data_IF_231472555185
#
_entry.id   IF_231472555185
#
_cell.length_a   1.000
_cell.length_b   1.000
_cell.length_c   1.000
_cell.angle_alpha   90.00
_cell.angle_beta   90.00
_cell.angle_gamma   90.00
#
_symmetry.space_group_name_H-M   'P 1'
#
loop_
_entity.id
_entity.type
_entity.pdbx_description
1 polymer ?
#
# COMPACT_ATOMS: atom_id res chain seq x y z
N UNK A 1 -70.79 33.70 -8.22
CA UNK A 1 -70.34 35.32 -7.86
C UNK A 1 -69.30 35.18 -6.54
N UNK A 2 -68.08 35.89 -7.05
CA UNK A 2 -68.11 36.53 -7.34
C UNK A 2 -66.40 36.24 -8.20
N UNK A 3 -66.37 36.86 -9.60
CA UNK A 3 -65.37 37.03 -10.00
C UNK A 3 -64.04 38.32 -9.20
N UNK A 4 -63.05 38.51 -9.33
CA UNK A 4 -62.07 39.36 -9.40
C UNK A 4 -60.68 38.63 -10.58
N UNK A 5 -60.30 39.93 -11.35
CA UNK A 5 -58.90 39.77 -12.17
C UNK A 5 -58.29 40.96 -11.39
N UNK A 6 -57.25 40.52 -11.36
CA UNK A 6 -55.93 41.28 -10.87
C UNK A 6 -54.65 41.32 -11.37
N UNK A 7 -54.46 41.34 -12.43
CA UNK A 7 -52.77 41.52 -12.99
C UNK A 7 -51.09 42.07 -12.98
N UNK A 8 -50.29 41.08 -13.32
CA UNK A 8 -48.98 41.60 -13.77
C UNK A 8 -47.97 41.79 -12.08
N UNK A 9 -47.41 40.63 -12.21
CA UNK A 9 -45.88 41.45 -12.41
C UNK A 9 -45.07 39.60 -12.57
N UNK A 10 -43.90 40.11 -13.54
CA UNK A 10 -43.01 38.68 -14.27
C UNK A 10 -41.82 38.77 -13.54
N UNK A 11 -41.59 37.62 -12.82
CA UNK A 11 -39.83 37.45 -12.47
C UNK A 11 -39.73 36.03 -13.02
N UNK A 12 -38.49 35.40 -13.90
CA UNK A 12 -38.04 34.35 -14.28
C UNK A 12 -37.74 33.38 -13.77
N UNK A 13 -37.49 32.39 -14.59
CA UNK A 13 -36.64 30.91 -14.39
C UNK A 13 -36.39 30.61 -12.71
N UNK A 14 -36.39 29.44 -12.65
CA UNK A 14 -36.01 28.66 -13.65
C UNK A 14 -35.76 26.98 -13.15
N UNK A 15 -35.70 25.77 -14.34
CA UNK A 15 -36.51 24.23 -14.42
C UNK A 15 -35.77 23.52 -13.08
N UNK A 16 -36.89 22.64 -13.24
CA UNK A 16 -36.25 21.33 -13.01
C UNK A 16 -34.85 20.30 -13.23
N UNK A 17 -34.18 20.16 -12.21
CA UNK A 17 -33.27 19.19 -11.97
C UNK A 17 -33.68 18.10 -13.05
N UNK A 18 -32.74 17.10 -14.30
CA UNK A 18 -32.55 16.01 -14.51
C UNK A 18 -32.40 14.69 -13.77
N UNK A 19 -33.14 14.03 -13.22
CA UNK A 19 -32.93 12.59 -13.10
C UNK A 19 -31.97 11.88 -14.08
N UNK A 20 -30.69 11.78 -13.55
CA UNK A 20 -29.83 11.11 -14.98
C UNK A 20 -30.46 9.76 -14.35
N UNK A 21 -30.51 9.02 -15.65
CA UNK A 21 -30.98 7.27 -15.59
C UNK A 21 -29.27 6.60 -15.78
N UNK A 22 -28.66 5.94 -15.68
CA UNK A 22 -27.95 5.17 -15.94
C UNK A 22 -27.51 3.91 -16.86
N UNK A 23 -28.06 4.09 -17.91
CA UNK A 23 -27.89 2.76 -18.97
C UNK A 23 -26.74 2.45 -19.28
N UNK A 24 -26.28 1.57 -19.48
CA UNK A 24 -24.60 1.14 -19.67
C UNK A 24 -24.47 1.34 -20.98
N UNK A 25 -23.02 1.62 -20.99
CA UNK A 25 -22.13 1.45 -22.04
C UNK A 25 -20.88 1.51 -20.90
N UNK A 26 -20.25 0.68 -20.88
CA UNK A 26 -18.76 0.59 -20.55
C UNK A 26 -17.76 1.07 -21.69
N UNK A 27 -17.78 2.34 -21.11
CA UNK A 27 -16.40 3.48 -21.88
C UNK A 27 -15.04 3.25 -21.87
N UNK A 28 -14.61 2.20 -22.81
CA UNK A 28 -13.10 2.12 -22.92
C UNK A 28 -12.41 3.31 -23.14
N UNK A 29 -12.63 4.47 -22.94
CA UNK A 29 -12.26 5.98 -23.19
C UNK A 29 -11.68 6.42 -22.21
N UNK A 30 -10.86 5.95 -21.80
CA UNK A 30 -9.28 7.03 -21.23
C UNK A 30 -7.83 6.21 -20.71
N UNK A 31 -7.77 5.16 -20.98
CA UNK A 31 -6.22 4.73 -21.30
C UNK A 31 -5.18 5.19 -21.83
N UNK A 32 -5.44 5.92 -22.91
CA UNK A 32 -4.81 6.81 -23.93
C UNK A 32 -4.17 7.61 -23.35
N UNK A 33 -4.48 8.70 -22.44
CA UNK A 33 -5.11 9.90 -22.35
C UNK A 33 -3.56 10.02 -20.82
N UNK A 34 -3.30 8.66 -20.32
CA UNK A 34 -2.23 7.78 -19.30
C UNK A 34 -1.59 7.71 -20.21
N UNK A 35 -0.99 7.00 -21.06
CA UNK A 35 -0.16 6.68 -22.20
C UNK A 35 0.60 7.85 -22.68
N UNK A 36 0.47 9.06 -22.42
CA UNK A 36 1.20 10.87 -22.09
C UNK A 36 1.81 10.62 -20.48
N UNK A 37 1.50 10.18 -19.85
CA UNK A 37 1.51 10.44 -18.55
C UNK A 37 3.62 10.58 -18.17
N UNK A 38 4.22 10.12 -18.86
CA UNK A 38 5.51 9.56 -18.99
C UNK A 38 5.99 11.02 -19.33
N UNK A 39 5.55 12.14 -19.46
CA UNK A 39 6.12 13.42 -19.70
C UNK A 39 5.73 14.09 -17.97
N UNK A 40 5.33 13.53 -17.32
CA UNK A 40 5.15 14.55 -16.20
C UNK A 40 6.51 13.97 -15.15
N UNK A 41 7.61 14.50 -15.55
CA UNK A 41 8.54 14.00 -14.75
C UNK A 41 8.97 14.44 -13.43
N UNK A 42 8.21 15.73 -13.59
CA UNK A 42 8.01 16.29 -11.71
C UNK A 42 7.10 15.69 -10.65
N UNK A 43 6.20 14.51 -11.27
CA UNK A 43 5.40 14.32 -10.64
C UNK A 43 5.80 13.75 -9.15
N UNK A 44 5.24 13.63 -8.28
CA UNK A 44 5.49 13.26 -6.36
C UNK A 44 4.29 12.31 -5.99
N UNK A 45 2.85 12.57 -6.42
CA UNK A 45 1.86 12.43 -6.38
C UNK A 45 0.88 12.32 -7.49
N UNK A 46 -0.04 10.88 -7.12
CA UNK A 46 -0.80 10.86 -8.80
C UNK A 46 -2.16 10.11 -7.78
N UNK A 47 -3.40 10.84 -7.77
CA UNK A 47 -4.37 10.40 -7.56
C UNK A 47 -5.43 10.34 -8.68
N UNK A 48 -5.86 8.95 -8.36
CA UNK A 48 -6.50 8.32 -9.46
C UNK A 48 -8.18 8.17 -9.07
N UNK A 49 -8.45 8.08 -7.81
CA UNK A 49 -9.67 7.24 -7.52
C UNK A 49 -11.01 8.10 -7.82
N UNK A 50 -11.62 6.67 -7.90
CA UNK A 50 -13.15 6.57 -8.26
C UNK A 50 -13.05 6.38 -10.14
N UNK A 51 -12.10 6.00 -10.47
CA UNK A 51 -12.37 5.79 -11.93
C UNK A 51 -12.59 4.45 -11.80
N UNK A 52 -13.37 4.15 -13.41
CA UNK A 52 -13.51 2.83 -13.71
C UNK A 52 -12.51 1.87 -14.66
N UNK A 53 -11.69 1.98 -14.63
CA UNK A 53 -10.46 1.29 -15.37
C UNK A 53 -9.86 -0.41 -14.73
N UNK A 54 -10.14 -0.87 -15.66
CA UNK A 54 -9.43 -2.34 -15.70
C UNK A 54 -7.95 -2.84 -14.81
N UNK A 55 -7.09 -2.16 -15.33
CA UNK A 55 -5.85 -1.74 -15.03
C UNK A 55 -5.30 -0.62 -14.98
N UNK A 56 -3.91 -0.29 -14.45
CA UNK A 56 -3.34 0.85 -14.95
C UNK A 56 -2.57 0.88 -16.22
N UNK A 57 -2.19 1.73 -16.66
CA UNK A 57 -1.35 1.54 -17.82
C UNK A 57 0.21 1.33 -18.03
N UNK A 58 0.98 0.61 -18.53
CA UNK A 58 2.17 0.19 -18.17
C UNK A 58 3.11 1.51 -17.97
N UNK A 59 2.75 2.34 -18.64
CA UNK A 59 3.17 3.58 -18.98
C UNK A 59 3.93 4.37 -17.24
N UNK A 60 3.04 3.92 -16.58
CA UNK A 60 2.67 4.44 -15.16
C UNK A 60 4.16 3.96 -14.24
N UNK A 61 4.55 2.95 -14.82
CA UNK A 61 6.42 2.43 -13.92
C UNK A 61 7.51 3.81 -14.58
N UNK A 62 7.31 4.60 -16.08
CA UNK A 62 7.82 5.31 -16.30
C UNK A 62 7.67 6.94 -15.39
N UNK A 63 7.06 6.82 -14.51
CA UNK A 63 6.89 8.48 -13.67
C UNK A 63 8.07 8.22 -12.95
N UNK A 64 9.25 7.93 -12.95
CA UNK A 64 10.40 8.00 -11.68
C UNK A 64 10.43 8.48 -10.72
N UNK A 65 9.56 9.88 -10.01
CA UNK A 65 9.42 10.77 -9.40
C UNK A 65 8.65 10.28 -8.35
N UNK A 66 7.53 9.57 -8.90
CA UNK A 66 6.29 9.25 -7.99
C UNK A 66 6.10 8.40 -6.96
N UNK A 67 6.35 9.31 -5.64
CA UNK A 67 6.06 8.85 -4.47
C UNK A 67 4.96 8.04 -3.93
N UNK A 68 3.67 8.92 -4.27
CA UNK A 68 2.66 8.14 -3.95
C UNK A 68 1.13 8.46 -5.08
N UNK A 69 0.76 7.22 -4.58
CA UNK A 69 -0.34 6.22 -5.94
C UNK A 69 -1.59 6.24 -4.80
N UNK A 70 -3.17 6.79 -5.16
CA UNK A 70 -3.70 6.89 -4.61
C UNK A 70 -4.79 6.51 -5.58
N UNK A 71 -5.58 5.20 -5.33
CA UNK A 71 -6.55 4.42 -6.15
C UNK A 71 -7.35 3.88 -5.46
N UNK A 72 -8.52 4.54 -5.28
CA UNK A 72 -9.29 4.47 -3.97
C UNK A 72 -10.81 4.38 -4.73
N UNK A 73 -11.76 3.76 -4.69
CA UNK A 73 -13.06 3.40 -5.32
C UNK A 73 -12.83 2.83 -6.63
N UNK A 74 -11.82 2.48 -6.88
CA UNK A 74 -11.49 1.81 -8.07
C UNK A 74 -12.36 0.43 -8.27
N UNK A 75 -13.31 0.72 -8.55
CA UNK A 75 -13.94 -0.43 -8.21
C UNK A 75 -14.11 -1.98 -9.23
N UNK A 76 -13.40 -1.32 -10.79
CA UNK A 76 -13.40 -2.18 -11.97
C UNK A 76 -11.73 -2.65 -11.66
N UNK A 77 -11.05 -1.81 -11.27
CA UNK A 77 -9.04 -2.66 -10.86
C UNK A 77 -9.03 -4.04 -10.74
N UNK A 78 -9.12 -4.55 -11.36
CA UNK A 78 -8.45 -5.73 -11.15
C UNK A 78 -6.87 -6.23 -11.07
N UNK A 79 -6.16 -5.15 -11.63
CA UNK A 79 -4.65 -5.35 -11.35
C UNK A 79 -3.81 -4.63 -11.49
N UNK A 80 -2.65 -4.48 -10.32
CA UNK A 80 -1.48 -3.36 -10.33
C UNK A 80 -0.55 -3.92 -11.62
N UNK A 81 -0.03 -3.27 -12.20
CA UNK A 81 1.02 -3.66 -13.24
C UNK A 81 2.22 -3.35 -12.72
N UNK A 82 3.27 -3.16 -13.43
CA UNK A 82 4.76 -2.67 -12.84
C UNK A 82 4.63 -1.35 -12.40
N UNK A 83 5.24 -0.72 -11.18
CA UNK A 83 5.10 0.10 -10.43
C UNK A 83 6.12 1.40 -10.57
N UNK A 84 6.05 2.33 -10.61
CA UNK A 84 7.37 3.41 -10.29
C UNK A 84 7.96 2.91 -9.15
N UNK A 85 9.58 3.03 -9.98
CA UNK A 85 10.64 2.28 -8.86
C UNK A 85 10.89 3.45 -7.67
N UNK A 86 10.12 4.49 -7.40
CA UNK A 86 10.38 5.69 -6.28
C UNK A 86 8.88 5.94 -5.54
N UNK A 87 8.38 4.91 -5.87
CA UNK A 87 6.77 4.95 -5.38
C UNK A 87 7.02 4.54 -3.32
N UNK A 88 6.22 5.10 -2.49
CA UNK A 88 6.81 5.05 -1.25
C UNK A 88 5.26 4.84 -0.36
N UNK A 89 4.50 5.14 -1.58
CA UNK A 89 2.88 5.19 -0.95
C UNK A 89 1.93 4.80 -2.28
N UNK A 90 1.14 3.68 -1.73
CA UNK A 90 0.46 3.55 -2.25
C UNK A 90 -0.54 2.69 -1.24
N UNK A 91 -1.97 3.38 -1.88
CA UNK A 91 -3.21 3.52 -1.14
C UNK A 91 -4.37 3.06 -2.11
N UNK A 92 -4.90 1.34 -2.10
CA UNK A 92 -6.20 1.30 -2.47
C UNK A 92 -7.24 0.54 -1.95
N UNK A 93 -8.45 1.48 -0.99
CA UNK A 93 -9.25 1.55 -0.44
C UNK A 93 -10.70 0.98 -1.34
N UNK A 94 -11.27 0.29 -0.44
CA UNK A 94 -12.54 -0.68 -1.55
C UNK A 94 -12.17 -0.54 -2.72
N UNK A 95 -11.29 -1.36 -3.28
CA UNK A 95 -11.33 -1.35 -4.72
C UNK A 95 -11.34 -3.29 -4.73
N UNK A 96 -12.78 -3.53 -5.30
CA UNK A 96 -13.60 -4.51 -4.63
C UNK A 96 -12.79 -5.73 -5.72
N UNK A 97 -12.42 -5.35 -7.01
CA UNK A 97 -12.36 -5.96 -8.09
C UNK A 97 -10.78 -6.28 -7.95
N UNK A 98 -9.86 -6.03 -7.17
CA UNK A 98 -8.71 -5.88 -6.91
C UNK A 98 -8.35 -7.12 -6.88
N UNK A 99 -7.38 -8.30 -7.70
CA UNK A 99 -6.86 -9.37 -7.46
C UNK A 99 -5.78 -10.05 -7.50
N UNK A 100 -4.40 -8.90 -8.39
CA UNK A 100 -3.64 -9.39 -8.77
C UNK A 100 -2.33 -7.90 -8.42
N UNK A 101 -1.51 -8.26 -7.70
CA UNK A 101 -0.43 -7.00 -7.39
C UNK A 101 1.09 -7.69 -8.82
N UNK A 102 1.86 -6.65 -8.78
CA UNK A 102 3.19 -7.09 -9.23
C UNK A 102 3.40 -7.56 -8.51
N UNK A 103 4.85 -8.42 -9.70
CA UNK A 103 5.77 -9.74 -9.21
C UNK A 103 6.23 -8.75 -7.45
N UNK A 104 6.42 -9.99 -6.65
CA UNK A 104 6.60 -9.13 -5.19
C UNK A 104 7.91 -9.13 -5.62
N UNK A 105 9.05 -9.46 -5.75
CA UNK A 105 10.68 -8.75 -6.69
C UNK A 105 10.50 -7.08 -6.63
N UNK A 106 9.80 -6.66 -7.40
CA UNK A 106 9.42 -5.66 -7.52
C UNK A 106 9.73 -5.01 -6.67
N UNK A 107 8.87 -5.21 -5.49
CA UNK A 107 9.13 -4.49 -3.67
C UNK A 107 10.04 -4.57 -3.17
N UNK A 108 11.17 -5.24 -3.86
CA UNK A 108 12.57 -5.34 -2.83
C UNK A 108 13.44 -3.92 -3.42
N UNK A 109 12.81 -3.80 -4.48
CA UNK A 109 13.65 -1.96 -5.45
C UNK A 109 13.11 -1.14 -5.37
N UNK A 110 11.64 -0.93 -4.57
CA UNK A 110 11.16 0.56 -4.24
C UNK A 110 11.63 1.37 -3.15
N UNK A 111 11.51 2.36 -3.75
CA UNK A 111 12.82 3.72 -3.04
C UNK A 111 13.24 3.87 -3.13
N UNK A 112 14.15 2.89 -4.13
CA UNK A 112 16.25 2.62 -3.52
C UNK A 112 16.64 3.76 -4.38
N UNK A 113 16.40 4.78 -5.31
CA UNK A 113 17.11 5.99 -5.66
C UNK A 113 17.04 6.94 -4.34
N UNK A 114 15.95 6.90 -3.95
CA UNK A 114 16.22 7.89 -2.99
C UNK A 114 16.93 7.86 -1.39
N UNK A 115 17.57 6.23 -1.42
CA UNK A 115 18.72 5.83 -0.39
C UNK A 115 19.74 6.36 -0.56
N UNK A 116 20.20 7.60 -1.38
CA UNK A 116 21.44 8.22 -1.37
C UNK A 116 21.18 9.45 -0.98
N UNK A 117 19.76 9.84 -0.73
CA UNK A 117 19.37 11.71 -0.61
C UNK A 117 18.84 11.27 0.95
N UNK A 118 18.23 10.22 1.41
CA UNK A 118 17.38 10.70 2.30
C UNK A 118 18.03 9.67 3.74
N UNK A 119 17.96 10.14 4.50
CA UNK A 119 18.20 8.99 6.39
C UNK A 119 17.07 8.72 6.51
N UNK A 120 15.91 8.62 6.16
CA UNK A 120 14.18 8.13 6.31
C UNK A 120 13.96 7.50 5.21
N UNK A 121 13.53 6.24 5.01
CA UNK A 121 12.45 5.40 4.07
C UNK A 121 11.51 5.27 4.28
N UNK A 122 10.24 5.30 3.70
CA UNK A 122 9.15 4.87 4.26
C UNK A 122 8.18 4.27 2.92
N UNK A 123 7.60 2.71 3.33
CA UNK A 123 6.80 2.19 2.49
C UNK A 123 5.52 2.03 2.84
N UNK A 124 4.70 2.53 2.29
CA UNK A 124 3.37 2.01 2.88
C UNK A 124 2.32 1.41 1.70
N UNK A 125 1.36 0.34 1.93
CA UNK A 125 1.17 -0.47 1.26
C UNK A 125 -0.36 -0.35 1.84
N UNK A 126 -1.44 -0.12 0.92
CA UNK A 126 -2.45 -0.22 2.04
C UNK A 126 -3.88 -0.54 0.93
N UNK A 127 -3.97 -1.70 1.48
CA UNK A 127 -5.35 -2.24 0.59
C UNK A 127 -6.50 -2.43 1.14
N UNK A 128 -7.20 -1.74 1.91
CA UNK A 128 -8.21 -1.89 2.96
C UNK A 128 -9.41 -2.13 2.03
N UNK A 129 -10.34 -3.20 2.55
CA UNK A 129 -11.55 -3.78 1.66
C UNK A 129 -11.08 -4.55 -0.11
N UNK A 130 -9.63 -4.66 -0.14
CA UNK A 130 -9.41 -5.10 -0.93
C UNK A 130 -9.58 -6.74 -1.41
N UNK A 131 -11.18 -7.06 -1.27
CA UNK A 131 -11.62 -8.74 -0.80
C UNK A 131 -11.19 -9.44 -1.95
N UNK A 132 -10.37 -9.62 -3.29
CA UNK A 132 -10.37 -10.70 -3.66
C UNK A 132 -8.44 -10.76 -3.78
N UNK A 133 -7.85 -9.87 -3.42
CA UNK A 133 -6.39 -9.87 -3.24
C UNK A 133 -5.69 -11.22 -2.34
N UNK A 134 -4.81 -11.80 -3.43
CA UNK A 134 -4.75 -13.26 -2.95
C UNK A 134 -3.58 -13.01 -1.89
N UNK A 135 -4.23 -13.99 -0.91
CA UNK A 135 -3.35 -13.48 1.25
C UNK A 135 -1.77 -13.85 0.73
N UNK A 136 -1.60 -14.92 0.36
CA UNK A 136 0.15 -15.40 0.12
C UNK A 136 0.52 -14.51 -0.85
N UNK A 137 0.43 -13.94 -2.06
CA UNK A 137 0.91 -13.02 -2.81
C UNK A 137 1.27 -11.67 -1.93
N UNK A 138 0.41 -11.36 -0.94
CA UNK A 138 0.37 -10.15 0.16
C UNK A 138 1.39 -10.34 1.28
N UNK A 139 1.63 -11.73 1.53
CA UNK A 139 2.85 -12.01 2.50
C UNK A 139 3.60 -12.16 1.90
N UNK A 140 3.81 -12.76 0.43
CA UNK A 140 5.47 -12.56 -0.47
C UNK A 140 5.80 -10.95 -0.69
N UNK A 141 4.72 -9.95 -0.74
CA UNK A 141 5.21 -8.69 -1.19
C UNK A 141 5.72 -7.84 0.11
N UNK A 142 5.14 -8.13 1.41
CA UNK A 142 5.66 -7.84 2.38
C UNK A 142 7.20 -8.35 2.92
N UNK A 143 7.25 -9.56 2.85
CA UNK A 143 8.80 -10.69 2.51
C UNK A 143 9.79 -9.69 2.02
N UNK A 144 9.12 -9.43 0.66
CA UNK A 144 10.42 -8.99 0.03
C UNK A 144 10.40 -7.74 -0.03
N UNK A 145 9.86 -6.47 0.49
CA UNK A 145 9.91 -5.65 1.00
C UNK A 145 10.50 -4.88 1.89
N UNK A 146 10.91 -6.53 3.30
CA UNK A 146 12.03 -5.88 4.10
C UNK A 146 12.92 -5.97 3.68
N UNK A 147 13.52 -6.68 2.16
CA UNK A 147 15.04 -6.56 1.23
C UNK A 147 15.54 -5.20 1.36
N UNK A 148 14.60 -4.00 1.34
CA UNK A 148 14.64 -2.91 1.06
C UNK A 148 15.17 -2.58 2.52
N UNK A 149 15.70 -2.80 3.03
CA UNK A 149 16.38 -2.57 4.65
C UNK A 149 17.29 -3.48 4.65
N UNK A 150 17.19 -4.97 4.47
CA UNK A 150 18.30 -5.39 4.50
C UNK A 150 19.55 -5.03 3.67
N UNK A 151 19.55 -5.19 2.34
CA UNK A 151 20.65 -4.96 1.39
C UNK A 151 21.23 -3.66 1.39
N UNK A 152 21.10 -2.55 2.24
CA UNK A 152 21.98 -1.74 2.54
C UNK A 152 22.80 -1.80 3.92
N UNK A 153 21.95 -2.76 4.74
CA UNK A 153 22.46 -2.56 6.29
C UNK A 153 23.83 -4.25 6.07
N UNK A 154 23.59 -4.87 5.46
CA UNK A 154 24.54 -5.68 4.81
C UNK A 154 25.77 -5.35 4.26
N UNK A 155 25.80 -3.88 3.77
CA UNK A 155 26.55 -3.86 2.93
C UNK A 155 27.43 -2.66 3.50
N UNK A 156 26.94 -1.76 4.35
CA UNK A 156 27.11 -1.11 4.75
C UNK A 156 27.17 -1.18 6.91
N UNK A 157 28.81 -0.99 6.92
CA UNK A 157 29.31 -0.94 8.77
C UNK A 157 28.25 0.02 9.18
N UNK A 158 28.03 1.13 8.75
CA UNK A 158 27.70 2.59 9.64
C UNK A 158 26.18 3.63 8.79
N UNK A 159 25.12 2.30 8.53
CA UNK A 159 24.06 3.24 7.74
C UNK A 159 23.34 3.59 8.64
N UNK A 160 23.03 5.07 8.99
CA UNK A 160 22.09 5.71 10.40
C UNK A 160 20.82 5.72 9.85
N UNK A 161 20.51 4.94 8.31
CA UNK A 161 18.69 5.23 8.23
C UNK A 161 18.03 4.95 8.92
N UNK A 162 16.76 4.98 9.43
CA UNK A 162 15.50 4.90 9.88
C UNK A 162 14.47 4.25 8.18
N UNK A 163 14.08 2.94 8.56
CA UNK A 163 13.31 2.42 7.52
C UNK A 163 11.65 1.96 8.37
N UNK A 164 10.73 2.69 7.97
CA UNK A 164 9.48 2.42 7.97
C UNK A 164 8.93 1.56 6.89
N UNK A 165 8.31 0.47 7.00
CA UNK A 165 7.46 -0.55 6.04
C UNK A 165 6.01 -0.28 7.00
N UNK A 166 4.96 -0.48 6.25
CA UNK A 166 3.62 -0.87 6.94
C UNK A 166 2.87 -1.32 5.79
N UNK A 167 2.36 -2.40 6.13
CA UNK A 167 1.29 -3.09 4.91
C UNK A 167 -0.24 -3.30 5.42
N UNK A 168 -1.33 -3.05 5.15
CA UNK A 168 -2.66 -3.24 5.44
C UNK A 168 -3.73 -3.90 4.28
N UNK A 169 -4.43 -5.10 4.83
CA UNK A 169 -4.97 -5.69 3.71
C UNK A 169 -5.95 -6.55 4.78
N UNK A 170 -6.96 -7.59 3.73
CA UNK A 170 -7.76 -8.08 4.25
C UNK A 170 -7.87 -9.62 4.73
N UNK A 171 -7.46 -10.07 6.02
CA UNK A 171 -6.87 -11.43 6.65
C UNK A 171 -7.33 -11.17 7.79
N UNK A 172 -7.79 -12.88 8.14
CA UNK A 172 -7.91 -12.88 9.77
C UNK A 172 -6.80 -13.95 10.50
N UNK A 173 -5.83 -14.40 9.56
CA UNK A 173 -5.12 -15.13 10.40
C UNK A 173 -3.61 -14.37 10.03
N UNK A 174 -2.30 -15.02 10.93
CA UNK A 174 -1.31 -14.61 10.58
C UNK A 174 -0.28 -15.54 9.39
N UNK A 175 0.30 -14.78 9.40
CA UNK A 175 1.26 -15.14 7.96
C UNK A 175 2.00 -16.38 8.80
N UNK A 176 2.36 -17.46 7.78
CA UNK A 176 2.60 -19.12 8.63
C UNK A 176 5.03 -19.05 8.55
N UNK A 177 5.19 -17.69 8.00
CA UNK A 177 6.57 -17.54 8.24
C UNK A 177 7.40 -17.17 9.75
N UNK A 178 5.79 -16.33 10.30
CA UNK A 178 6.15 -15.81 11.84
C UNK A 178 6.18 -16.50 12.61
N UNK A 179 7.63 -16.61 13.64
CA UNK A 179 8.10 -17.40 14.31
C UNK A 179 7.77 -17.45 15.86
N UNK A 180 7.10 -16.35 16.08
CA UNK A 180 6.28 -16.05 17.54
C UNK A 180 4.66 -15.62 17.07
N UNK A 181 3.68 -16.30 17.63
CA UNK A 181 2.39 -16.14 17.90
C UNK A 181 2.07 -15.88 18.80
N UNK A 182 0.97 -15.07 19.01
CA UNK A 182 0.03 -14.95 20.36
C UNK A 182 -1.53 -15.06 20.18
N UNK A 183 -2.75 -15.34 20.59
CA UNK A 183 -3.73 -14.90 20.60
C UNK A 183 -3.92 -13.52 21.81
N UNK A 184 -3.08 -13.04 22.38
CA UNK A 184 -3.09 -12.27 23.52
C UNK A 184 -2.37 -10.98 22.48
N UNK A 185 -2.63 -9.66 23.31
CA UNK A 185 -2.00 -8.82 22.76
C UNK A 185 0.05 -8.12 22.87
N UNK A 186 0.07 -8.97 23.49
CA UNK A 186 1.37 -9.16 23.81
C UNK A 186 2.45 -10.57 23.30
N UNK A 187 3.76 -10.50 22.89
CA UNK A 187 4.68 -11.66 22.39
C UNK A 187 5.44 -11.73 22.87
N UNK A 188 5.79 -12.60 23.89
CA UNK A 188 7.02 -12.63 24.54
C UNK A 188 8.07 -13.67 23.54
N UNK A 189 9.48 -13.30 23.79
CA UNK A 189 9.95 -13.45 21.96
C UNK A 189 11.45 -13.82 23.35
N UNK A 190 11.97 -15.32 23.15
CA UNK A 190 12.96 -15.69 23.51
C UNK A 190 14.15 -15.60 22.49
N UNK A 191 15.11 -14.41 22.74
CA UNK A 191 16.44 -14.19 21.46
C UNK A 191 16.94 -15.29 21.53
N UNK A 192 17.67 -15.67 20.95
CA UNK A 192 19.40 -16.36 20.55
C UNK A 192 20.55 -15.41 21.43
N UNK A 193 21.42 -16.36 22.33
CA UNK A 193 22.44 -15.01 22.59
C UNK A 193 22.97 -14.81 21.63
N UNK A 194 23.45 -13.39 22.02
CA UNK A 194 24.44 -13.24 20.49
C UNK A 194 25.97 -13.63 20.13
N UNK A 195 25.88 -14.29 21.18
CA UNK A 195 27.34 -14.95 20.94
C UNK A 195 27.69 -16.32 20.59
N UNK A 196 26.26 -16.94 19.90
CA UNK A 196 26.22 -18.23 19.37
C UNK A 196 25.91 -18.04 18.33
N UNK A 197 25.56 -16.94 17.51
CA UNK A 197 25.21 -16.96 16.29
C UNK A 197 25.70 -15.79 15.57
N UNK A 198 26.35 -15.34 14.48
CA UNK A 198 27.33 -14.71 14.28
C UNK A 198 26.42 -13.78 13.85
N UNK A 199 25.09 -13.17 13.55
CA UNK A 199 24.08 -13.19 13.09
C UNK A 199 23.95 -11.38 13.52
N UNK A 200 23.99 -10.96 12.84
CA UNK A 200 23.56 -9.31 12.57
C UNK A 200 21.94 -9.13 13.17
N UNK A 201 21.63 -8.87 14.23
CA UNK A 201 20.35 -8.59 14.56
C UNK A 201 19.87 -7.37 13.80
N UNK A 202 18.91 -7.29 13.06
CA UNK A 202 18.81 -6.07 12.59
C UNK A 202 17.04 -5.22 12.72
N UNK A 203 16.24 -6.33 13.75
CA UNK A 203 14.79 -5.48 14.09
C UNK A 203 13.77 -6.66 14.50
N UNK A 204 12.53 -6.39 14.07
CA UNK A 204 11.01 -7.06 14.32
C UNK A 204 10.56 -6.93 13.37
N UNK A 205 10.01 -8.09 12.35
CA UNK A 205 9.33 -7.57 11.60
C UNK A 205 7.83 -8.07 12.55
N UNK A 206 6.41 -6.89 12.28
CA UNK A 206 5.22 -7.01 13.41
C UNK A 206 4.21 -7.26 12.04
N UNK A 207 3.21 -7.75 13.11
CA UNK A 207 1.90 -8.22 12.68
C UNK A 207 0.72 -8.37 13.71
N UNK A 208 -0.18 -7.94 13.14
CA UNK A 208 -1.22 -7.58 14.24
C UNK A 208 -2.35 -8.07 13.06
N UNK A 209 -3.17 -8.60 13.64
CA UNK A 209 -5.09 -8.86 13.42
C UNK A 209 -5.66 -7.91 13.95
N UNK A 210 -6.32 -7.46 13.59
CA UNK A 210 -7.07 -6.32 14.44
C UNK A 210 -8.75 -6.75 13.85
N UNK A 211 -10.02 -7.24 14.58
CA UNK A 211 -10.94 -6.86 14.45
C UNK A 211 -11.65 -5.92 14.39
N UNK A 212 -12.32 -4.81 13.26
CA UNK A 212 -12.84 -4.04 13.25
C UNK A 212 -14.62 -4.24 13.29
N UNK A 213 -15.36 -3.35 13.98
CA UNK A 213 -16.87 -3.86 13.54
C UNK A 213 -17.72 -2.11 13.86
N UNK A 214 -17.92 -2.53 12.63
CA UNK A 214 -18.83 -1.08 12.34
C UNK A 214 -17.95 0.24 12.49
N UNK A 215 -16.87 -0.10 11.90
CA UNK A 215 -15.25 1.18 11.90
C UNK A 215 -15.35 2.15 10.59
N UNK A 216 -16.18 3.51 11.14
CA UNK A 216 -15.97 4.46 10.10
C UNK A 216 -15.25 5.55 10.08
N UNK A 217 -14.46 5.51 11.19
CA UNK A 217 -14.26 7.18 11.61
C UNK A 217 -12.47 6.72 11.41
N UNK A 218 -11.80 8.01 10.39
CA UNK A 218 -10.66 8.40 10.40
C UNK A 218 -9.43 7.44 9.92
N UNK A 219 -8.08 6.95 10.13
CA UNK A 219 -7.45 6.41 10.76
C UNK A 219 -7.28 6.06 12.16
N UNK A 220 -7.46 4.38 11.51
CA UNK A 220 -6.81 3.44 12.81
C UNK A 220 -5.56 3.06 13.06
N UNK A 221 -5.16 3.51 14.31
CA UNK A 221 -3.90 2.98 14.64
C UNK A 221 -3.51 2.13 15.35
N UNK A 222 -2.90 1.15 15.52
CA UNK A 222 -2.50 0.19 16.57
C UNK A 222 -0.76 0.64 17.25
N UNK A 223 -0.96 0.78 18.20
CA UNK A 223 0.28 1.36 18.81
C UNK A 223 0.62 0.16 18.99
N UNK A 224 1.99 0.24 19.13
CA UNK A 224 3.29 -1.23 19.77
C UNK A 224 4.53 -0.64 20.76
N UNK A 225 5.09 -1.26 21.79
CA UNK A 225 6.14 -1.48 22.28
C UNK A 225 6.89 -2.25 22.69
N UNK A 226 7.86 -1.89 22.61
CA UNK A 226 8.55 -3.66 23.23
C UNK A 226 9.43 -3.12 24.54
N UNK A 227 9.55 -4.49 25.23
CA UNK A 227 10.22 -4.60 26.60
C UNK A 227 11.39 -5.30 26.53
N UNK A 228 12.35 -4.90 26.99
CA UNK A 228 13.22 -6.26 27.04
C UNK A 228 13.99 -6.31 28.63
N UNK A 229 14.80 -7.27 28.84
CA UNK A 229 15.04 -7.67 29.89
C UNK A 229 16.16 -8.25 29.55
N UNK A 230 17.54 -7.60 30.19
CA UNK A 230 18.94 -8.25 30.56
C UNK A 230 19.93 -7.95 31.46
N UNK A 231 21.25 -8.85 31.82
CA UNK A 231 21.76 -8.58 33.14
C UNK A 231 21.84 -7.24 33.83
N UNK A 232 21.54 -6.48 32.88
CA UNK A 232 21.72 -4.81 33.75
C UNK A 232 19.91 -4.56 34.16
N UNK A 233 19.05 -5.35 33.82
CA UNK A 233 17.61 -4.79 34.43
C UNK A 233 16.80 -4.80 33.51
N UNK A 234 15.53 -4.48 33.62
CA UNK A 234 14.34 -4.52 32.44
C UNK A 234 14.56 -2.92 32.11
N UNK A 235 14.54 -2.72 30.45
CA UNK A 235 14.75 -1.63 29.50
C UNK A 235 13.53 -1.86 28.44
N UNK A 236 12.92 -0.35 28.40
CA UNK A 236 11.62 -0.32 27.86
C UNK A 236 11.58 0.78 26.72
N UNK A 237 11.46 0.51 25.66
CA UNK A 237 11.14 1.58 24.61
C UNK A 237 9.95 1.45 23.91
N UNK A 238 9.06 2.96 23.84
CA UNK A 238 8.19 2.97 23.07
C UNK A 238 8.54 3.61 21.65
N UNK A 239 8.16 2.81 20.32
CA UNK A 239 8.39 3.06 19.18
C UNK A 239 7.51 4.58 18.87
N UNK A 240 7.97 5.68 17.97
CA UNK A 240 7.44 6.97 18.04
C UNK A 240 6.57 6.30 16.50
N UNK A 241 6.42 5.02 16.06
CA UNK A 241 5.97 4.73 15.22
C UNK A 241 4.58 3.42 15.59
N UNK A 242 3.44 3.23 14.94
CA UNK A 242 1.93 2.76 14.96
C UNK A 242 1.88 1.74 13.36
N UNK A 243 1.40 1.20 13.30
CA UNK A 243 0.77 0.46 12.21
C UNK A 243 -0.46 1.41 12.32
N UNK A 244 -0.62 0.86 10.47
CA UNK A 244 -2.05 2.28 10.73
C UNK A 244 -3.17 1.21 9.32
N UNK A 245 -4.43 1.73 9.71
CA UNK A 245 -5.11 1.52 8.46
C UNK A 245 -6.12 2.22 7.87
N UNK A 246 -6.62 2.74 6.96
CA UNK A 246 -7.03 3.55 6.16
C UNK A 246 -8.42 3.58 6.21
N UNK A 247 -9.61 4.56 6.83
CA UNK A 247 -10.68 4.55 7.04
C UNK A 247 -11.37 6.01 6.31
N UNK A 248 -10.57 6.68 6.38
CA UNK A 248 -11.10 7.90 5.23
C UNK A 248 -10.72 8.49 4.35
N UNK A 249 -11.59 8.72 3.20
CA UNK A 249 -11.32 9.09 2.00
C UNK A 249 -10.67 10.42 1.98
N UNK A 250 -9.79 10.71 1.11
CA UNK A 250 -9.13 12.26 0.87
C UNK A 250 -10.94 12.71 0.10
N UNK A 251 -11.36 12.62 0.04
CA UNK A 251 -13.15 13.37 -1.14
C UNK A 251 -14.32 13.16 -0.71
N UNK A 252 -14.69 12.64 0.72
CA UNK A 252 -15.89 13.40 1.32
C UNK A 252 -16.50 11.92 2.17
N UNK A 253 -16.48 10.85 1.50
CA UNK A 253 -17.09 9.79 2.57
C UNK A 253 -16.11 9.04 3.11
N UNK A 254 -16.67 8.54 4.75
CA UNK A 254 -15.77 7.77 5.45
C UNK A 254 -15.79 5.95 4.86
N UNK A 255 -15.28 5.18 4.91
CA UNK A 255 -15.05 3.71 4.44
C UNK A 255 -15.56 3.26 5.89
N UNK A 256 -16.67 2.61 5.41
CA UNK A 256 -17.18 1.24 6.24
C UNK A 256 -16.25 -0.26 6.43
N UNK A 257 -15.93 -0.25 7.90
CA UNK A 257 -15.07 -1.58 7.70
C UNK A 257 -16.04 -2.17 8.85
N UNK A 258 -16.21 -3.69 8.60
CA UNK A 258 -17.21 -4.69 9.36
C UNK A 258 -16.13 -5.85 9.11
N UNK A 259 -15.01 -6.29 9.56
CA UNK A 259 -14.16 -7.11 8.96
C UNK A 259 -12.23 -6.76 10.08
N UNK A 260 -12.00 -8.37 9.47
CA UNK A 260 -10.85 -8.01 10.07
C UNK A 260 -9.75 -8.21 9.59
N UNK A 261 -8.92 -7.19 9.87
CA UNK A 261 -7.69 -6.51 8.86
C UNK A 261 -6.37 -6.95 9.76
N UNK A 262 -5.46 -7.41 8.98
CA UNK A 262 -3.80 -7.82 8.91
C UNK A 262 -3.29 -6.13 9.00
N UNK A 263 -2.07 -5.85 9.92
CA UNK A 263 -1.76 -4.45 9.68
C UNK A 263 -0.16 -5.25 10.21
N UNK A 264 0.75 -5.27 9.00
CA UNK A 264 2.46 -5.27 8.88
C UNK A 264 2.87 -4.30 9.15
N UNK A 265 3.93 -4.15 9.87
CA UNK A 265 5.45 -3.11 9.96
C UNK A 265 6.49 -3.46 10.13
N UNK A 266 7.51 -3.24 10.22
CA UNK A 266 9.12 -2.99 10.59
C UNK A 266 9.26 -2.64 12.15
N UNK A 267 9.67 -3.22 12.73
CA UNK A 267 10.15 -2.32 14.25
C UNK A 267 12.29 -2.50 14.11
N UNK A 268 12.31 -1.44 13.38
CA UNK A 268 13.62 -1.10 13.38
C UNK A 268 14.35 -1.18 14.93
N UNK A 269 15.42 -1.91 15.37
CA UNK A 269 16.02 -1.72 16.36
C UNK A 269 17.56 -1.65 16.35
N UNK A 270 18.45 -2.08 14.88
CA UNK A 270 19.43 -1.48 14.58
C UNK A 270 20.50 -0.28 14.80
N UNK A 271 19.68 0.85 15.31
CA UNK A 271 20.56 1.85 15.86
C UNK A 271 20.34 2.15 17.58
N UNK A 272 19.53 1.41 18.43
CA UNK A 272 19.15 0.81 19.29
C UNK A 272 20.63 -0.06 19.91
N UNK A 273 21.63 0.88 20.47
CA UNK A 273 22.99 -0.08 20.50
C UNK A 273 22.68 -0.85 21.90
N UNK A 274 21.43 -1.08 22.24
CA UNK A 274 21.35 -1.96 23.77
C UNK A 274 21.16 -3.55 23.83
N UNK A 275 20.65 -3.57 22.18
CA UNK A 275 20.83 -5.01 21.84
C UNK A 275 22.03 -5.80 21.19
N UNK A 276 22.88 -5.23 21.68
CA UNK A 276 24.32 -6.03 21.69
C UNK A 276 24.81 -6.79 22.68
N UNK A 277 23.97 -6.34 24.02
CA UNK A 277 24.38 -7.29 25.34
C UNK A 277 23.54 -8.65 25.05
N UNK A 278 24.21 -9.51 26.04
CA UNK A 278 23.02 -10.55 26.25
C UNK A 278 21.65 -10.64 26.69
N UNK A 279 20.92 -10.18 26.03
CA UNK A 279 19.65 -10.27 25.75
C UNK A 279 18.90 -11.30 26.43
N UNK A 280 17.95 -12.26 27.65
CA UNK A 280 17.36 -13.25 28.13
C UNK A 280 15.63 -13.05 27.26
N UNK A 281 15.46 -12.06 27.44
CA UNK A 281 14.16 -11.60 27.03
C UNK A 281 13.72 -10.62 26.03
N UNK A 282 12.89 -10.62 25.35
CA UNK A 282 11.83 -9.10 24.76
C UNK A 282 10.54 -9.31 24.73
N UNK A 283 9.39 -8.45 24.62
CA UNK A 283 8.02 -8.96 24.43
C UNK A 283 7.96 -7.46 23.64
N UNK A 284 7.13 -7.93 22.77
CA UNK A 284 6.10 -6.59 21.76
C UNK A 284 4.93 -6.84 22.29
N UNK A 285 4.28 -5.47 22.46
CA UNK A 285 2.86 -5.38 23.21
C UNK A 285 2.39 -4.52 21.84
N UNK A 286 0.93 -4.85 21.86
CA UNK A 286 -0.11 -4.07 20.73
C UNK A 286 -1.52 -3.32 21.35
N UNK A 287 -1.59 -2.35 21.38
CA UNK A 287 -2.67 -1.88 21.50
C UNK A 287 -3.40 -0.93 20.55
N UNK A 288 -4.96 -1.17 20.35
CA UNK A 288 -6.13 0.11 19.49
C UNK A 288 -5.50 1.59 20.18
N UNK A 289 -5.33 2.29 19.31
CA UNK A 289 -5.15 4.03 19.91
C UNK A 289 -6.38 4.28 20.55
N UNK A 290 -6.85 5.14 21.36
CA UNK A 290 -7.19 5.53 21.99
C UNK A 290 -9.24 5.52 21.14
N UNK A 291 -8.88 6.75 19.91
CA UNK A 291 -9.74 6.54 19.62
C UNK A 291 -10.76 5.52 18.28
N UNK A 292 -9.54 4.39 18.41
CA UNK A 292 -10.55 3.42 17.82
C UNK A 292 -10.94 2.37 18.42
N UNK A 293 -10.76 2.42 19.79
CA UNK A 293 -10.91 1.23 21.10
C UNK A 293 -12.04 1.13 20.81
N UNK A 294 -12.82 1.69 20.90
CA UNK A 294 -14.51 0.72 20.34
C UNK A 294 -14.71 -0.10 19.17
N UNK A 295 -14.24 0.10 18.77
CA UNK A 295 -14.59 -0.59 17.19
C UNK A 295 -13.43 -1.36 16.73
N UNK A 296 -12.18 -1.27 17.43
CA UNK A 296 -11.19 -2.09 16.89
C UNK A 296 -10.57 -2.79 18.60
N UNK A 297 -10.28 -4.25 18.15
CA UNK A 297 -9.90 -5.39 18.58
C UNK A 297 -8.75 -6.06 18.15
N UNK A 298 -7.68 -5.94 19.00
CA UNK A 298 -6.38 -7.29 18.68
C UNK A 298 -6.73 -8.00 18.68
N UNK A 299 -7.10 -9.08 17.60
CA UNK A 299 -7.25 -10.67 17.65
C UNK A 299 -6.13 -11.39 18.30
N UNK A 300 -5.04 -11.49 16.92
CA UNK A 300 -4.02 -12.01 17.19
C UNK A 300 -3.06 -11.10 17.24
N UNK A 301 -1.63 -11.78 17.46
CA UNK A 301 -0.47 -11.05 17.63
C UNK A 301 0.86 -11.62 17.15
N UNK A 302 1.96 -11.65 16.12
CA UNK A 302 2.91 -11.71 15.39
C UNK A 302 4.06 -10.94 15.38
N UNK A 303 4.90 -11.76 15.68
CA UNK A 303 6.16 -11.21 15.92
C UNK A 303 7.68 -12.22 15.28
N UNK A 304 8.47 -11.31 14.17
CA UNK A 304 9.40 -12.59 13.54
C UNK A 304 10.52 -11.80 14.04
N UNK A 305 11.81 -12.27 14.41
CA UNK A 305 13.10 -11.48 14.71
C UNK A 305 13.61 -11.81 13.49
N UNK A 306 14.20 -10.53 12.88
CA UNK A 306 14.97 -10.30 11.63
C UNK A 306 16.76 -10.33 11.71
N UNK A 307 17.34 -11.14 10.80
CA UNK A 307 19.04 -11.19 10.88
C UNK A 307 19.47 -11.57 9.73
N UNK A 308 20.28 -11.07 9.17
CA UNK A 308 21.32 -10.68 8.25
C UNK A 308 21.32 -11.89 7.33
N UNK A 309 21.81 -13.12 8.14
CA UNK A 309 21.58 -14.61 7.45
C UNK A 309 20.04 -15.25 6.76
N UNK A 310 19.05 -14.54 7.12
CA UNK A 310 17.89 -15.28 6.54
C UNK A 310 17.47 -14.95 5.43
N UNK A 311 18.53 -13.64 5.47
CA UNK A 311 18.06 -12.66 4.03
C UNK A 311 18.96 -13.83 2.33
N UNK A 312 20.03 -14.40 3.54
CA UNK A 312 21.12 -14.96 2.10
C UNK A 312 19.95 -16.33 1.17
N UNK A 313 19.77 -16.83 2.43
CA UNK A 313 19.22 -18.28 2.40
C UNK A 313 17.38 -18.52 1.67
N UNK A 314 17.03 -16.96 1.65
CA UNK A 314 15.13 -17.41 1.46
C UNK A 314 15.11 -17.29 -0.35
N UNK A 315 16.20 -16.64 -0.67
CA UNK A 315 16.15 -17.35 -2.01
C UNK A 315 15.68 -18.29 -2.89
N UNK A 316 15.99 -18.93 -2.82
CA UNK A 316 15.42 -20.43 -2.53
C UNK A 316 13.90 -21.30 -2.43
N UNK A 317 12.98 -20.83 -0.87
CA UNK A 317 12.33 -21.16 -0.75
C UNK A 317 11.11 -20.36 -0.65
N UNK A 318 10.64 -19.46 -1.54
CA UNK A 318 9.62 -18.70 -1.97
C UNK A 318 9.17 -19.00 -3.61
N UNK A 319 8.85 -20.01 -4.00
CA UNK A 319 8.59 -20.53 -5.77
C UNK A 319 7.81 -21.95 -5.84
N UNK A 320 6.76 -21.71 -5.81
CA UNK A 320 6.57 -22.87 -6.45
C UNK A 320 6.95 -23.47 -7.67
N UNK A 321 6.95 -24.55 -7.98
CA UNK A 321 7.96 -25.07 -9.36
C UNK A 321 7.14 -24.98 -10.21
N UNK A 322 7.55 -23.86 -11.38
CA UNK A 322 7.07 -23.76 -12.85
C UNK A 322 6.79 -25.13 -13.68
N UNK A 323 5.09 -25.12 -14.11
CA UNK A 323 4.53 -25.94 -14.83
C UNK A 323 4.35 -24.98 -16.45
N UNK A 324 5.44 -25.78 -17.53
CA UNK A 324 5.79 -25.37 -18.62
C UNK A 324 3.99 -25.43 -19.53
N UNK A 325 3.76 -24.27 -20.01
CA UNK A 325 2.65 -24.66 -21.21
C UNK A 325 3.21 -24.22 -22.62
N UNK A 326 3.15 -24.97 -23.15
CA UNK A 326 3.85 -25.08 -24.64
C UNK A 326 3.85 -24.06 -25.54
N UNK A 327 4.87 -23.57 -26.39
CA UNK A 327 4.48 -22.62 -27.23
C UNK A 327 3.53 -23.56 -28.90
N UNK A 328 2.57 -23.19 -29.25
CA UNK A 328 2.64 -22.58 -30.31
C UNK A 328 2.46 -21.62 -31.46
N UNK A 329 3.36 -21.53 -32.32
CA UNK A 329 3.50 -20.93 -33.44
C UNK A 329 2.76 -20.90 -34.75
N UNK A 330 2.02 -19.83 -34.64
CA UNK A 330 0.73 -19.78 -35.99
C UNK A 330 1.04 -18.37 -36.62
N UNK A 331 1.65 -18.40 -38.36
CA UNK A 331 1.87 -16.91 -38.74
C UNK A 331 0.60 -16.15 -39.42
N UNK A 332 0.54 -15.02 -39.48
CA UNK A 332 -0.43 -14.49 -40.51
C UNK A 332 -0.12 -12.61 -40.54
N UNK A 333 0.51 -12.38 -42.02
CA UNK A 333 0.65 -11.33 -42.11
C UNK A 333 -0.76 -10.48 -42.57
N UNK A 334 -0.88 -9.34 -42.97
CA UNK A 334 -2.23 -8.56 -43.36
C UNK A 334 -1.96 -7.07 -43.10
N UNK A 335 -1.86 -5.82 -43.76
CA UNK A 335 -2.09 -4.76 -43.67
C UNK A 335 -3.12 -4.78 -45.18
N UNK A 336 -4.11 -3.75 -45.01
CA UNK A 336 -3.79 -2.57 -45.46
C UNK A 336 -4.67 -1.49 -44.88
N UNK A 337 -4.01 0.03 -45.44
CA UNK A 337 -4.86 1.09 -45.54
C UNK A 337 -6.15 1.26 -45.58
N UNK A 338 -6.42 2.80 -45.15
CA UNK A 338 -7.45 3.63 -45.97
C UNK A 338 -8.42 4.61 -44.47
N UNK A 339 -8.25 5.94 -45.39
CA UNK A 339 -8.36 7.24 -44.70
C UNK A 339 -9.95 7.24 -43.41
N UNK A 340 -9.84 7.84 -42.66
CA UNK A 340 -11.07 8.59 -41.53
C UNK A 340 -10.15 9.32 -40.67
N UNK A 341 -10.03 10.99 -41.19
CA UNK A 341 -9.88 12.14 -40.04
C UNK A 341 -10.97 11.91 -39.50
N UNK A 342 -10.92 11.46 -37.81
CA UNK A 342 -12.23 11.60 -37.08
C UNK A 342 -10.95 12.68 -36.70
N UNK A 343 -11.71 13.66 -35.86
CA UNK A 343 -10.97 14.95 -35.01
C UNK A 343 -11.31 14.55 -33.41
N UNK A 344 -10.04 13.75 -32.79
CA UNK A 344 -10.77 13.14 -31.37
C UNK A 344 -10.17 14.55 -30.62
N UNK A 345 -10.84 14.42 -29.18
CA UNK A 345 -10.87 15.16 -28.21
C UNK A 345 -9.33 14.78 -27.87
N UNK A 346 -8.41 15.51 -28.01
CA UNK A 346 -7.06 15.86 -28.02
C UNK A 346 -6.54 15.15 -26.60
N UNK A 347 -5.19 14.34 -26.82
CA UNK A 347 -4.07 13.96 -25.72
C UNK A 347 -3.46 15.42 -25.13
N UNK A 348 -3.44 16.49 -25.32
CA UNK A 348 -2.60 17.80 -25.33
C UNK A 348 -2.34 18.38 -24.12
N UNK A 349 -3.97 18.03 -23.52
CA UNK A 349 -3.97 18.72 -22.00
C UNK A 349 -3.30 18.39 -21.13
N UNK A 350 -2.76 17.43 -20.92
CA UNK A 350 -2.20 16.38 -19.59
C UNK A 350 -0.93 16.94 -19.55
N UNK A 351 -0.09 17.45 -20.95
CA UNK A 351 1.76 17.65 -20.90
C UNK A 351 1.87 18.85 -21.20
N UNK A 352 0.92 19.78 -20.83
CA UNK A 352 1.24 20.79 -20.81
C UNK A 352 2.34 21.59 -19.66
N UNK A 353 3.16 22.85 -20.21
CA UNK A 353 4.44 22.88 -19.45
C UNK A 353 4.13 23.05 -18.17
N UNK A 354 2.59 23.79 -17.70
CA UNK A 354 2.11 23.74 -16.02
C UNK A 354 2.14 22.95 -15.53
N UNK A 355 1.76 21.29 -16.41
CA UNK A 355 1.75 20.23 -15.58
C UNK A 355 2.84 19.00 -15.59
N UNK A 356 4.03 19.57 -16.54
CA UNK A 356 5.15 19.14 -16.44
C UNK A 356 5.93 19.39 -14.97
N UNK A 357 5.71 20.33 -14.39
CA UNK A 357 6.55 20.93 -13.38
C UNK A 357 5.39 20.40 -12.00
N UNK A 358 4.45 19.84 -12.78
CA UNK A 358 3.45 19.93 -10.99
C UNK A 358 3.68 18.70 -10.20
N UNK A 359 3.99 18.87 -9.18
CA UNK A 359 3.92 17.56 -8.33
C UNK A 359 3.61 16.72 -7.53
N UNK A 360 2.01 17.44 -8.14
CA UNK A 360 0.64 16.75 -7.16
C UNK A 360 -0.19 16.72 -8.75
N UNK A 361 -1.07 15.52 -8.89
CA UNK A 361 -1.95 15.55 -9.85
C UNK A 361 -3.27 14.56 -9.16
N UNK A 362 -4.57 15.27 -9.64
CA UNK A 362 -5.80 14.46 -9.60
C UNK A 362 -6.35 14.44 -10.96
N UNK A 363 -6.54 13.30 -11.29
CA UNK A 363 -7.29 12.59 -12.73
C UNK A 363 -8.11 12.34 -11.88
N UNK A 364 -9.98 12.66 -13.06
CA UNK A 364 -10.88 11.74 -13.05
C UNK A 364 -11.09 11.77 -14.61
N UNK A 365 -11.31 9.95 -14.65
CA UNK A 365 -11.36 9.25 -16.21
C UNK A 365 -12.51 8.83 -15.50
#
# INVERSE_FOLDING_TARGET
MTDDLGHRRKTRNSDSLPKQIDDGCGFKIELEILADIRCLTSLKALELCGNNFESLPKSIKQLTNLRSLLLNDCNMLQSLTELPSELQYLEAVDCEQLQSLPDASQFAELGTLTREVHRFMKLNLLFTNCLKLNEKALSSVFAESLLLIIQPMSTIQEYEGQFEIRMCYLVSEIPDWFSYRCSESIVNIQLPPHNVCNRKFFGFALCVVIELKEYSHGSSMVNYKWHSENNQGLRNGRCRDHLTIIANRAHKDRVFIDSDHILLGYLDLSGVELLRDDYKTCSVEFWPSILSQHNCKVKYCGVHPIYAEHILNQLHNFGPTHQDFGETSGTGSGEPDDHGEVIEPTAKRICTESNRSCSWLTLKL
#
